data_IF_913236649102
#
_entry.id   IF_913236649102
#
_cell.length_a   1.000
_cell.length_b   1.000
_cell.length_c   1.000
_cell.angle_alpha   90.00
_cell.angle_beta   90.00
_cell.angle_gamma   90.00
#
_symmetry.space_group_name_H-M   'P 1'
#
loop_
_entity.id
_entity.type
_entity.pdbx_description
1 polymer ?
#
# COMPACT_ATOMS: atom_id res chain seq x y z
N UNK A 1 -8.94 -95.06 14.71
CA UNK A 1 -8.55 -93.01 14.04
C UNK A 1 -9.81 -92.46 14.10
N UNK A 2 -9.05 -91.42 14.95
CA UNK A 2 -10.05 -90.73 15.21
C UNK A 2 -9.12 -89.11 14.45
N UNK A 3 -9.74 -88.85 12.76
CA UNK A 3 -9.01 -87.50 12.61
C UNK A 3 -9.51 -86.07 13.30
N UNK A 4 -8.67 -85.54 13.84
CA UNK A 4 -9.10 -84.53 14.30
C UNK A 4 -9.15 -83.34 13.13
N UNK A 5 -9.96 -83.04 13.19
CA UNK A 5 -10.10 -81.74 12.53
C UNK A 5 -9.35 -80.20 13.16
N UNK A 6 -8.45 -80.08 12.20
CA UNK A 6 -7.55 -78.65 12.76
C UNK A 6 -8.33 -77.22 11.87
N UNK A 7 -9.37 -77.19 13.15
CA UNK A 7 -10.34 -75.89 12.76
C UNK A 7 -9.54 -74.62 13.09
N UNK A 8 -8.54 -74.79 14.05
CA UNK A 8 -8.02 -73.68 14.62
C UNK A 8 -7.07 -72.82 13.77
N UNK A 9 -6.69 -73.36 12.38
CA UNK A 9 -5.38 -72.39 11.47
C UNK A 9 -6.71 -71.55 10.56
N UNK A 10 -7.99 -71.99 10.42
CA UNK A 10 -8.70 -71.48 9.46
C UNK A 10 -9.43 -70.06 10.02
N UNK A 11 -9.34 -70.22 11.38
CA UNK A 11 -10.00 -69.21 12.27
C UNK A 11 -8.55 -68.12 11.74
N UNK A 12 -7.92 -68.59 12.48
CA UNK A 12 -6.40 -67.76 12.35
C UNK A 12 -5.95 -67.16 11.40
N UNK A 13 -6.25 -67.83 9.81
CA UNK A 13 -6.31 -66.75 9.08
C UNK A 13 -7.17 -65.87 8.70
N UNK A 14 -8.37 -66.32 8.59
CA UNK A 14 -9.57 -65.30 8.55
C UNK A 14 -9.31 -63.86 9.35
N UNK A 15 -8.96 -63.77 10.84
CA UNK A 15 -8.54 -63.23 11.99
C UNK A 15 -6.80 -62.41 11.27
N UNK A 16 -6.24 -63.22 10.64
CA UNK A 16 -5.12 -62.48 9.84
C UNK A 16 -5.70 -61.72 8.68
N UNK A 17 -6.50 -61.90 7.92
CA UNK A 17 -6.72 -61.22 6.69
C UNK A 17 -7.57 -60.25 6.98
N UNK A 18 -8.57 -60.26 8.31
CA UNK A 18 -9.51 -58.90 8.63
C UNK A 18 -8.57 -57.78 9.02
N UNK A 19 -7.74 -58.44 9.84
CA UNK A 19 -6.15 -57.73 10.71
C UNK A 19 -5.29 -56.90 9.09
N UNK A 20 -5.36 -56.84 8.17
CA UNK A 20 -4.50 -56.79 7.12
C UNK A 20 -5.03 -55.54 6.09
N UNK A 21 -6.57 -56.24 6.54
CA UNK A 21 -7.71 -55.34 6.26
C UNK A 21 -8.03 -54.36 6.40
N UNK A 22 -8.20 -54.26 7.99
CA UNK A 22 -8.34 -53.19 8.59
C UNK A 22 -6.83 -52.46 8.93
N UNK A 23 -5.66 -53.02 8.71
CA UNK A 23 -4.75 -52.09 8.92
C UNK A 23 -4.54 -51.42 7.43
N UNK A 24 -4.47 -51.91 6.66
CA UNK A 24 -4.24 -51.30 5.01
C UNK A 24 -5.82 -50.23 4.94
N UNK A 25 -6.82 -50.75 5.17
CA UNK A 25 -8.12 -49.91 5.57
C UNK A 25 -7.65 -48.16 5.94
N UNK A 26 -7.03 -48.40 7.44
CA UNK A 26 -6.38 -47.48 7.98
C UNK A 26 -5.42 -46.63 7.11
N UNK A 27 -4.25 -47.37 6.78
CA UNK A 27 -3.02 -46.61 5.68
C UNK A 27 -3.67 -45.97 4.71
N UNK A 28 -4.94 -46.46 3.89
CA UNK A 28 -5.55 -46.22 3.05
C UNK A 28 -6.33 -44.44 3.43
N UNK A 29 -7.14 -44.43 4.18
CA UNK A 29 -8.06 -43.62 5.06
C UNK A 29 -6.28 -42.39 5.68
N UNK A 30 -5.69 -42.95 6.14
CA UNK A 30 -4.48 -41.98 6.47
C UNK A 30 -3.92 -41.12 5.22
N UNK A 31 -3.71 -41.67 4.44
CA UNK A 31 -2.67 -41.23 2.58
C UNK A 31 -4.32 -40.55 2.00
N UNK A 32 -5.32 -40.49 2.28
CA UNK A 32 -6.21 -40.59 0.97
C UNK A 32 -6.43 -39.20 0.88
N UNK A 33 -6.69 -38.41 0.10
CA UNK A 33 -6.80 -36.95 0.17
C UNK A 33 -8.39 -36.31 0.61
N UNK A 34 -9.41 -37.71 0.26
CA UNK A 34 -10.59 -37.49 0.99
C UNK A 34 -10.99 -37.89 2.06
N UNK A 35 -10.00 -38.04 3.56
CA UNK A 35 -9.85 -37.84 4.93
C UNK A 35 -8.75 -37.64 5.41
N UNK A 36 -8.49 -35.76 4.45
CA UNK A 36 -7.78 -34.93 4.80
C UNK A 36 -8.21 -34.58 6.04
N UNK A 37 -6.92 -33.69 7.16
CA UNK A 37 -7.21 -33.22 8.35
C UNK A 37 -6.92 -31.69 8.90
N UNK A 38 -6.65 -31.51 7.46
CA UNK A 38 -5.88 -29.33 7.59
C UNK A 38 -7.82 -29.04 7.48
N UNK A 39 -7.54 -27.67 8.50
CA UNK A 39 -8.51 -27.01 8.78
C UNK A 39 -8.87 -26.07 7.31
N UNK A 40 -10.01 -25.68 7.18
CA UNK A 40 -9.62 -24.29 5.88
C UNK A 40 -9.08 -23.23 6.89
N UNK A 41 -8.38 -22.32 5.97
CA UNK A 41 -7.71 -21.44 6.29
C UNK A 41 -8.52 -20.16 5.95
N UNK A 42 -8.42 -18.85 7.17
CA UNK A 42 -9.48 -17.87 7.17
C UNK A 42 -8.55 -16.74 7.15
N UNK A 43 -8.26 -16.23 5.80
CA UNK A 43 -7.38 -14.84 5.67
C UNK A 43 -8.18 -13.50 5.97
N UNK A 44 -8.21 -13.17 6.98
CA UNK A 44 -8.51 -11.75 7.40
C UNK A 44 -7.54 -11.78 8.71
N UNK A 45 -7.19 -9.71 8.97
CA UNK A 45 -6.78 -9.72 10.17
C UNK A 45 -7.43 -10.11 11.57
N UNK A 46 -6.38 -10.13 12.42
CA UNK A 46 -7.13 -10.59 14.15
C UNK A 46 -8.62 -9.02 14.29
N UNK A 47 -7.93 -7.96 14.39
CA UNK A 47 -8.46 -6.55 14.65
C UNK A 47 -8.83 -5.88 12.97
N UNK A 48 -9.85 -5.30 12.86
CA UNK A 48 -9.90 -4.15 11.91
C UNK A 48 -10.65 -3.39 12.22
N UNK A 49 -10.68 -2.39 11.44
CA UNK A 49 -11.20 -0.95 11.88
C UNK A 49 -12.36 -0.94 10.68
N UNK A 50 -13.53 -0.73 10.62
CA UNK A 50 -14.73 -0.75 9.67
C UNK A 50 -15.57 0.72 10.18
N UNK A 51 -15.56 1.40 8.57
CA UNK A 51 -16.09 2.67 8.45
C UNK A 51 -18.05 2.09 8.35
N UNK A 52 -17.99 0.88 8.03
CA UNK A 52 -19.69 0.48 7.60
C UNK A 52 -20.06 0.90 6.86
N UNK A 53 -19.19 1.52 5.58
CA UNK A 53 -19.56 2.14 4.33
C UNK A 53 -19.05 0.79 3.24
N UNK A 54 -17.77 1.36 3.42
CA UNK A 54 -16.75 0.35 2.69
C UNK A 54 -17.18 -1.28 3.00
N UNK A 55 -16.95 -2.43 1.88
CA UNK A 55 -17.34 -3.43 1.97
C UNK A 55 -16.26 -4.17 2.70
N UNK A 56 -16.42 -4.97 3.64
CA UNK A 56 -15.08 -6.13 4.53
C UNK A 56 -15.00 -7.08 3.66
N UNK A 57 -13.91 -7.21 3.36
CA UNK A 57 -12.69 -8.31 2.41
C UNK A 57 -12.27 -9.27 2.95
N UNK A 58 -13.06 -10.06 3.11
CA UNK A 58 -11.93 -11.57 3.45
C UNK A 58 -11.68 -12.78 2.82
N UNK A 59 -10.73 -13.96 2.60
CA UNK A 59 -10.80 -15.08 1.67
C UNK A 59 -10.46 -16.30 2.53
N UNK A 60 -11.23 -17.66 2.12
CA UNK A 60 -11.22 -18.80 2.78
C UNK A 60 -10.60 -19.59 2.11
N UNK A 61 -9.71 -20.24 2.21
CA UNK A 61 -9.20 -21.32 1.24
C UNK A 61 -9.04 -22.97 2.10
N UNK A 62 -9.21 -23.65 1.18
CA UNK A 62 -8.83 -25.29 1.63
C UNK A 62 -8.45 -25.72 0.20
N UNK A 63 -7.51 -26.90 1.04
CA UNK A 63 -6.76 -27.87 0.18
C UNK A 63 -7.98 -29.14 -0.86
N UNK A 64 -8.95 -29.47 -0.22
CA UNK A 64 -9.97 -30.25 -0.65
C UNK A 64 -11.20 -29.57 -1.01
N UNK A 65 -11.28 -28.69 -0.67
CA UNK A 65 -12.95 -27.67 -1.12
C UNK A 65 -13.55 -27.32 0.36
N UNK A 66 -14.15 -25.86 0.26
CA UNK A 66 -15.37 -25.54 1.28
C UNK A 66 -16.82 -26.03 0.53
N UNK A 67 -17.13 -26.66 2.39
CA UNK A 67 -18.55 -26.93 1.64
C UNK A 67 -19.19 -26.19 2.51
N UNK A 68 -19.53 -25.43 3.68
CA UNK A 68 -19.65 -24.14 4.24
C UNK A 68 -19.45 -23.34 4.61
N UNK A 69 -19.64 -22.01 4.62
CA UNK A 69 -19.23 -21.20 5.46
C UNK A 69 -20.61 -20.44 6.12
N UNK A 70 -20.26 -19.46 7.18
CA UNK A 70 -21.09 -18.58 7.90
C UNK A 70 -20.21 -17.13 8.37
N UNK A 71 -20.78 -16.15 8.31
CA UNK A 71 -20.00 -15.09 8.81
C UNK A 71 -21.20 -14.51 9.40
N UNK A 72 -21.02 -14.40 10.87
CA UNK A 72 -21.61 -13.32 11.70
C UNK A 72 -21.11 -12.37 11.99
N UNK A 73 -21.63 -10.88 11.97
CA UNK A 73 -21.91 -9.33 12.79
C UNK A 73 -21.87 -10.08 14.43
N UNK A 74 -21.70 -9.73 15.58
CA UNK A 74 -21.59 -9.94 16.61
C UNK A 74 -21.53 -8.78 17.61
N UNK A 75 -22.66 -8.19 18.17
CA UNK A 75 -23.09 -6.98 18.92
C UNK A 75 -23.18 -7.13 20.52
N UNK A 76 -23.45 -8.64 20.75
CA UNK A 76 -24.08 -9.24 21.87
C UNK A 76 -25.26 -9.14 22.12
N UNK A 77 -26.45 -7.80 21.09
CA UNK A 77 -27.63 -7.91 21.37
C UNK A 77 -28.14 -8.98 20.51
N UNK A 78 -27.80 -8.34 18.87
CA UNK A 78 -28.31 -8.19 17.86
C UNK A 78 -27.36 -8.88 16.61
N UNK A 79 -27.64 -10.63 17.10
CA UNK A 79 -26.23 -11.10 16.14
C UNK A 79 -26.34 -11.06 14.70
N UNK A 80 -26.36 -11.02 13.78
CA UNK A 80 -26.20 -10.59 12.41
C UNK A 80 -26.02 -11.81 11.16
N UNK A 81 -26.51 -12.07 11.05
CA UNK A 81 -25.59 -13.65 9.55
C UNK A 81 -25.81 -12.30 8.18
N UNK A 82 -24.33 -12.01 8.01
CA UNK A 82 -23.82 -11.08 6.99
C UNK A 82 -23.64 -11.92 5.76
N UNK A 83 -23.76 -13.06 5.51
CA UNK A 83 -23.28 -14.19 4.17
C UNK A 83 -22.93 -15.55 5.04
N UNK A 84 -23.86 -16.38 4.45
CA UNK A 84 -23.67 -17.91 4.53
C UNK A 84 -24.04 -18.53 3.26
N UNK A 85 -23.49 -19.73 3.68
CA UNK A 85 -23.52 -20.46 1.80
C UNK A 85 -23.24 -22.15 2.59
N UNK A 86 -24.14 -22.82 2.11
CA UNK A 86 -24.01 -24.01 1.79
C UNK A 86 -23.66 -24.46 0.09
N UNK A 87 -22.59 -25.05 -0.05
CA UNK A 87 -21.83 -25.14 -1.80
C UNK A 87 -22.37 -26.23 -1.88
N UNK A 88 -22.94 -26.12 -3.55
CA UNK A 88 -23.36 -27.04 -4.00
C UNK A 88 -22.15 -28.21 -4.83
N UNK A 89 -21.20 -27.35 -5.26
CA UNK A 89 -19.54 -27.90 -5.70
C UNK A 89 -19.02 -27.06 -4.60
N UNK A 90 -18.04 -28.06 -4.31
CA UNK A 90 -16.55 -27.41 -3.34
C UNK A 90 -15.50 -26.37 -3.92
N UNK A 91 -15.46 -24.98 -3.80
CA UNK A 91 -14.32 -24.65 -4.11
C UNK A 91 -13.39 -24.24 -2.92
N UNK A 92 -12.08 -24.30 -3.88
CA UNK A 92 -10.63 -23.97 -2.78
C UNK A 92 -10.33 -22.90 -2.28
N UNK A 93 -11.05 -21.89 -3.14
CA UNK A 93 -11.21 -20.39 -2.49
C UNK A 93 -12.25 -19.38 -3.22
N UNK A 94 -12.28 -18.66 -1.57
CA UNK A 94 -13.81 -17.94 -1.76
C UNK A 94 -13.29 -16.56 -1.54
N UNK A 95 -13.29 -15.64 -1.90
CA UNK A 95 -13.52 -14.39 -1.74
C UNK A 95 -14.80 -13.59 -1.73
N UNK A 96 -15.09 -13.13 -0.33
CA UNK A 96 -16.38 -12.75 0.44
C UNK A 96 -16.27 -11.08 0.21
N UNK A 97 -16.81 -10.69 -0.26
CA UNK A 97 -17.13 -9.33 -0.14
C UNK A 97 -18.10 -8.96 0.78
N UNK A 98 -18.20 -8.86 1.89
CA UNK A 98 -19.44 -8.28 2.98
C UNK A 98 -19.58 -6.85 2.90
N UNK A 99 -21.05 -6.72 2.72
CA UNK A 99 -21.46 -5.22 2.89
C UNK A 99 -21.86 -5.11 4.67
N UNK A 100 -21.50 -3.81 4.68
CA UNK A 100 -22.26 -3.40 6.28
C UNK A 100 -23.43 -3.69 6.73
N UNK A 101 -23.90 -3.93 8.06
CA UNK A 101 -24.55 -4.27 8.40
C UNK A 101 -26.09 -3.25 8.47
N UNK A 102 -26.72 -3.40 8.06
CA UNK A 102 -28.13 -2.31 8.47
C UNK A 102 -28.49 -2.17 9.67
N UNK A 103 -28.20 -1.11 10.50
CA UNK A 103 -27.87 -1.14 11.81
C UNK A 103 -28.83 0.47 11.94
N UNK A 104 -29.57 0.49 13.10
CA UNK A 104 -29.58 1.54 13.70
C UNK A 104 -28.33 2.74 14.29
N UNK A 105 -28.29 3.94 13.81
CA UNK A 105 -27.90 4.99 14.18
C UNK A 105 -27.29 4.89 15.63
N UNK A 106 -28.17 4.95 16.12
CA UNK A 106 -28.14 4.89 17.99
C UNK A 106 -28.07 3.55 18.74
N UNK A 107 -27.59 3.01 17.93
CA UNK A 107 -27.71 1.52 18.57
C UNK A 107 -25.59 0.72 17.96
N UNK A 108 -25.11 1.32 17.34
CA UNK A 108 -24.20 1.05 16.90
C UNK A 108 -22.83 1.55 17.80
N UNK A 109 -22.68 0.31 18.12
CA UNK A 109 -21.37 -0.49 19.25
C UNK A 109 -20.03 -0.27 18.78
N UNK A 110 -19.27 0.62 19.50
CA UNK A 110 -17.47 1.02 18.64
C UNK A 110 -17.06 -0.48 18.73
N UNK A 111 -17.35 -1.48 19.32
CA UNK A 111 -16.49 -3.12 19.60
C UNK A 111 -17.30 -4.00 19.33
N UNK A 112 -17.43 -4.62 18.47
CA UNK A 112 -18.06 -5.59 18.03
C UNK A 112 -17.04 -7.10 17.72
N UNK A 113 -18.06 -8.24 17.30
CA UNK A 113 -16.98 -9.45 17.09
C UNK A 113 -16.97 -9.52 15.40
N UNK A 114 -16.50 -9.97 14.94
CA UNK A 114 -17.03 -10.79 13.50
C UNK A 114 -16.83 -12.29 13.71
N UNK A 115 -17.76 -13.46 13.71
CA UNK A 115 -17.51 -14.90 13.53
C UNK A 115 -17.21 -15.58 12.34
N UNK A 116 -16.03 -16.34 11.78
CA UNK A 116 -16.57 -16.71 10.76
C UNK A 116 -16.18 -17.96 10.50
N UNK A 117 -16.92 -18.97 10.28
CA UNK A 117 -17.01 -20.47 10.46
C UNK A 117 -16.60 -20.63 9.02
N UNK A 118 -15.81 -22.38 9.05
CA UNK A 118 -15.83 -22.75 7.40
C UNK A 118 -15.77 -24.18 7.78
N UNK A 119 -16.10 -24.62 6.86
CA UNK A 119 -16.20 -26.34 7.03
C UNK A 119 -15.83 -26.58 5.91
N UNK A 120 -14.77 -28.00 5.33
CA UNK A 120 -14.39 -28.20 4.48
C UNK A 120 -15.11 -29.66 3.63
N UNK A 121 -14.92 -30.32 2.56
CA UNK A 121 -15.74 -31.35 2.40
C UNK A 121 -14.96 -32.34 2.87
N UNK A 122 -13.92 -32.52 3.56
CA UNK A 122 -13.15 -33.94 4.22
C UNK A 122 -13.89 -34.83 4.66
N UNK A 123 -13.56 -36.27 4.22
CA UNK A 123 -15.44 -37.30 4.91
C UNK A 123 -14.40 -37.56 6.75
N UNK A 124 -13.09 -36.71 6.99
CA UNK A 124 -12.49 -37.01 8.62
C UNK A 124 -13.73 -36.48 9.03
N UNK A 125 -13.49 -36.48 10.43
CA UNK A 125 -14.25 -36.32 11.34
C UNK A 125 -16.18 -37.16 11.23
N UNK A 126 -15.86 -38.32 10.69
CA UNK A 126 -17.07 -39.30 10.56
C UNK A 126 -17.68 -37.83 9.63
N UNK A 127 -17.19 -37.92 8.58
CA UNK A 127 -17.75 -37.65 7.12
C UNK A 127 -18.67 -36.42 7.77
N UNK A 128 -18.01 -35.58 8.72
CA UNK A 128 -18.58 -34.12 9.37
C UNK A 128 -17.55 -32.64 8.53
N UNK A 129 -16.31 -33.12 8.27
CA UNK A 129 -15.42 -32.25 7.54
C UNK A 129 -14.32 -31.97 8.91
N UNK A 130 -13.59 -31.04 8.46
CA UNK A 130 -13.06 -30.03 9.11
C UNK A 130 -13.48 -28.71 9.61
N UNK A 131 -13.55 -28.07 10.71
CA UNK A 131 -14.29 -26.82 10.87
C UNK A 131 -13.40 -25.88 11.75
N UNK A 132 -13.30 -24.65 10.93
CA UNK A 132 -12.71 -24.09 11.80
C UNK A 132 -13.10 -22.73 12.30
N UNK A 133 -13.63 -21.92 13.71
CA UNK A 133 -14.28 -21.23 13.35
C UNK A 133 -13.15 -19.64 13.83
N UNK A 134 -13.35 -18.53 13.64
CA UNK A 134 -12.36 -17.44 13.73
C UNK A 134 -13.02 -16.25 14.22
N UNK A 135 -12.65 -15.78 15.26
CA UNK A 135 -13.17 -14.51 15.87
C UNK A 135 -12.30 -13.58 15.52
N UNK A 136 -13.23 -12.65 15.16
CA UNK A 136 -12.10 -11.27 14.37
C UNK A 136 -12.68 -9.65 15.35
N UNK A 137 -12.04 -9.16 16.32
CA UNK A 137 -12.14 -7.68 16.60
C UNK A 137 -12.56 -6.58 15.57
N UNK A 138 -13.49 -6.10 15.44
CA UNK A 138 -14.23 -4.91 14.95
C UNK A 138 -14.29 -3.89 15.60
N UNK A 139 -13.72 -3.00 15.28
CA UNK A 139 -13.79 -1.58 15.65
C UNK A 139 -14.58 -0.84 14.81
N UNK A 140 -16.17 -0.23 14.97
CA UNK A 140 -16.68 0.32 14.22
C UNK A 140 -16.05 1.99 14.29
N UNK A 141 -15.98 2.41 13.38
CA UNK A 141 -14.76 3.92 13.56
C UNK A 141 -16.00 4.56 11.88
N UNK A 142 -17.61 5.14 12.43
CA UNK A 142 -17.71 5.84 11.30
C UNK A 142 -17.33 7.64 11.44
N UNK A 143 -16.22 7.82 12.13
CA UNK A 143 -16.01 9.07 12.37
C UNK A 143 -14.62 10.12 11.35
N UNK A 144 -14.46 11.14 10.66
CA UNK A 144 -14.02 11.22 9.71
C UNK A 144 -12.80 11.86 10.39
N UNK A 145 -11.23 11.77 9.93
CA UNK A 145 -10.08 12.51 11.15
C UNK A 145 -10.80 14.28 10.29
N UNK A 146 -9.85 14.83 11.44
CA UNK A 146 -10.07 16.43 11.38
C UNK A 146 -9.54 16.70 10.80
N UNK A 147 -9.58 17.52 9.47
CA UNK A 147 -7.97 18.04 8.95
C UNK A 147 -8.42 19.51 8.47
N UNK A 148 -7.13 20.48 9.25
CA UNK A 148 -7.49 21.81 8.94
C UNK A 148 -6.33 22.21 8.79
N UNK A 149 -6.39 23.30 7.32
CA UNK A 149 -5.10 24.20 6.77
C UNK A 149 -5.05 25.03 8.31
N UNK A 150 -3.80 25.19 8.89
CA UNK A 150 -4.00 26.78 9.91
C UNK A 150 -3.17 27.85 9.14
N UNK A 151 -2.23 27.34 8.03
CA UNK A 151 -1.35 28.42 7.83
C UNK A 151 -0.85 27.77 6.34
N UNK A 152 -0.80 29.06 5.18
CA UNK A 152 -0.17 28.79 3.73
C UNK A 152 0.84 29.78 3.51
N UNK A 153 1.51 29.43 2.75
CA UNK A 153 2.13 30.26 1.59
C UNK A 153 0.88 31.28 0.55
N UNK A 154 1.20 32.43 0.44
CA UNK A 154 -0.29 32.91 -0.21
C UNK A 154 -0.22 32.38 -1.66
N UNK A 155 0.94 32.46 -1.85
CA UNK A 155 0.68 32.80 -3.41
C UNK A 155 1.65 31.48 -4.22
N UNK A 156 1.69 30.60 -5.34
CA UNK A 156 2.52 29.87 -5.71
C UNK A 156 2.41 29.97 -7.05
N UNK A 157 4.13 29.84 -7.96
CA UNK A 157 4.43 29.78 -9.10
C UNK A 157 5.08 28.29 -10.27
N UNK A 158 4.52 28.09 -10.85
CA UNK A 158 5.03 27.30 -11.30
C UNK A 158 6.74 26.98 -11.16
N UNK A 159 7.19 25.94 -10.85
CA UNK A 159 8.60 25.36 -10.40
C UNK A 159 8.49 26.11 -9.25
N UNK A 160 7.98 27.42 -8.34
CA UNK A 160 8.02 27.36 -6.93
C UNK A 160 7.49 26.39 -6.05
N UNK A 161 7.57 26.87 -4.91
CA UNK A 161 7.51 26.05 -3.14
C UNK A 161 6.71 26.82 -2.25
N UNK A 162 6.27 26.28 -1.78
CA UNK A 162 5.25 26.60 -0.66
C UNK A 162 5.82 26.02 0.79
N UNK A 163 5.03 26.39 1.75
CA UNK A 163 4.53 25.87 2.98
C UNK A 163 2.99 26.09 3.33
N UNK A 164 3.00 24.67 3.97
CA UNK A 164 1.36 24.64 4.48
C UNK A 164 1.83 23.71 5.71
N UNK A 165 1.04 24.39 6.94
CA UNK A 165 1.05 23.96 8.32
C UNK A 165 -0.67 23.58 8.63
N UNK A 166 -0.64 22.54 8.55
CA UNK A 166 -1.93 21.92 9.30
C UNK A 166 -2.30 21.20 10.39
N UNK A 167 -3.68 20.87 10.90
CA UNK A 167 -3.92 20.20 12.21
C UNK A 167 -4.66 19.14 11.75
N UNK A 168 -4.09 18.29 12.02
CA UNK A 168 -4.66 16.70 11.89
C UNK A 168 -4.55 16.21 12.69
N UNK A 169 -6.03 15.96 13.63
CA UNK A 169 -6.63 14.63 14.39
C UNK A 169 -7.69 13.69 14.16
N UNK A 170 -7.18 12.40 14.69
CA UNK A 170 -7.99 11.44 14.70
C UNK A 170 -7.22 10.69 16.15
N UNK A 171 -8.01 9.72 16.62
CA UNK A 171 -7.51 8.63 17.40
C UNK A 171 -6.78 7.49 16.43
N UNK A 172 -7.45 7.43 15.54
CA UNK A 172 -6.77 5.85 14.81
C UNK A 172 -6.09 6.36 13.69
N UNK A 173 -5.71 7.74 13.52
CA UNK A 173 -4.84 8.20 11.95
C UNK A 173 -3.59 7.13 11.33
N UNK A 174 -4.24 6.42 10.18
CA UNK A 174 -3.30 5.66 9.55
C UNK A 174 -2.15 6.32 8.35
N UNK A 175 -2.83 7.35 7.42
CA UNK A 175 -2.28 8.32 6.26
C UNK A 175 -2.52 9.45 6.59
N UNK A 176 -1.81 10.51 6.14
CA UNK A 176 -1.95 11.89 5.86
C UNK A 176 -0.58 12.23 5.23
N UNK A 177 -1.23 13.33 4.27
CA UNK A 177 -0.33 14.32 3.38
C UNK A 177 -0.65 15.09 2.52
N UNK A 178 -0.19 15.97 1.87
CA UNK A 178 -0.73 17.02 1.14
C UNK A 178 -0.66 16.38 -0.63
N UNK A 179 -1.19 17.01 -1.37
CA UNK A 179 -1.33 16.19 -2.67
C UNK A 179 -1.15 17.61 -3.46
N UNK A 180 -0.66 17.07 -4.63
CA UNK A 180 -0.33 18.39 -5.80
C UNK A 180 -1.06 17.95 -7.20
N UNK A 181 -2.26 18.31 -7.56
CA UNK A 181 -3.42 17.75 -8.83
C UNK A 181 -3.34 16.13 -8.54
N UNK A 182 -3.45 15.54 -7.17
CA UNK A 182 -3.74 14.42 -6.67
C UNK A 182 -2.93 13.59 -7.83
N UNK A 183 -1.64 14.13 -7.77
CA UNK A 183 -0.50 13.38 -8.13
C UNK A 183 0.92 13.80 -7.88
N UNK A 184 1.27 14.14 -7.28
CA UNK A 184 2.41 14.73 -6.33
C UNK A 184 2.32 14.52 -5.08
N UNK A 185 3.02 13.48 -4.11
CA UNK A 185 2.49 13.69 -2.36
C UNK A 185 3.75 14.61 -2.02
N UNK A 186 3.38 14.99 -0.64
CA UNK A 186 4.42 16.04 0.24
C UNK A 186 4.17 15.04 1.32
N UNK A 187 5.32 14.91 1.79
CA UNK A 187 4.88 14.24 3.96
C UNK A 187 4.54 15.45 4.60
N UNK A 188 3.79 15.22 5.33
CA UNK A 188 3.95 15.78 7.04
C UNK A 188 4.84 15.57 7.88
N UNK A 189 5.76 16.50 8.43
CA UNK A 189 6.14 16.56 9.41
C UNK A 189 5.75 17.30 10.95
N UNK A 190 6.08 16.48 11.91
CA UNK A 190 5.58 16.98 12.89
C UNK A 190 5.95 18.47 12.98
N UNK A 191 5.17 19.52 13.79
CA UNK A 191 5.49 20.66 13.78
C UNK A 191 4.48 21.41 15.26
N UNK A 192 5.77 22.14 15.84
CA UNK A 192 5.35 22.68 17.26
C UNK A 192 4.75 22.30 18.50
N UNK A 193 3.95 21.54 17.88
CA UNK A 193 3.02 20.99 19.35
C UNK A 193 2.04 19.59 18.35
N UNK A 194 1.52 18.79 19.19
CA UNK A 194 0.96 17.67 19.42
C UNK A 194 -0.23 17.83 17.78
N UNK A 195 -0.34 17.37 16.83
CA UNK A 195 -1.39 17.45 16.17
C UNK A 195 -1.59 18.30 14.71
N UNK A 196 -0.25 19.18 15.41
CA UNK A 196 0.28 19.78 14.24
C UNK A 196 1.42 19.29 13.08
N UNK A 197 1.53 19.65 12.22
CA UNK A 197 2.60 19.53 10.93
C UNK A 197 2.79 20.38 10.30
N UNK A 198 3.75 20.57 9.77
CA UNK A 198 4.20 21.51 8.27
C UNK A 198 4.41 20.07 7.31
N UNK A 199 4.55 20.64 6.28
CA UNK A 199 5.21 20.34 4.83
C UNK A 199 5.22 21.49 3.88
N UNK A 200 6.73 21.33 3.24
CA UNK A 200 7.27 22.04 2.15
C UNK A 200 6.57 21.12 0.52
N UNK A 201 5.75 22.28 -0.03
CA UNK A 201 4.87 21.48 -1.14
C UNK A 201 5.68 22.64 -2.78
N UNK A 202 5.42 21.83 -3.66
CA UNK A 202 6.30 22.06 -5.07
C UNK A 202 5.19 22.20 -5.98
N UNK A 203 5.31 23.19 -6.68
CA UNK A 203 4.75 23.00 -7.95
C UNK A 203 5.59 22.38 -8.85
N UNK A 204 5.60 21.34 -9.34
CA UNK A 204 6.42 21.05 -10.41
C UNK A 204 6.57 21.41 -12.02
N UNK A 205 7.88 21.51 -12.33
CA UNK A 205 8.24 22.37 -13.83
C UNK A 205 7.37 21.18 -14.84
N UNK A 206 7.02 19.95 -14.82
CA UNK A 206 6.80 19.10 -15.73
C UNK A 206 5.34 19.18 -15.43
N UNK A 207 4.83 19.73 -14.59
CA UNK A 207 2.84 19.37 -14.53
C UNK A 207 2.71 21.44 -14.73
N UNK A 208 2.32 21.30 -16.02
CA UNK A 208 1.95 22.65 -16.81
C UNK A 208 0.03 23.18 -16.16
N UNK A 209 -0.29 22.58 -15.96
CA UNK A 209 -1.65 22.82 -15.37
C UNK A 209 -2.00 23.00 -13.75
N UNK A 210 -2.36 23.70 -13.17
CA UNK A 210 -2.70 23.95 -11.27
C UNK A 210 -3.92 23.64 -11.56
N UNK A 211 -4.53 22.84 -10.68
CA UNK A 211 -5.72 22.35 -10.61
C UNK A 211 -6.22 22.61 -9.31
N UNK A 212 -5.37 21.77 -8.07
CA UNK A 212 -5.45 22.12 -6.60
C UNK A 212 -4.64 21.39 -5.76
N UNK A 213 -4.54 21.88 -5.12
CA UNK A 213 -3.40 21.00 -3.74
C UNK A 213 -4.22 21.27 -2.60
N UNK A 214 -4.22 20.05 -1.54
CA UNK A 214 -5.20 19.37 -0.91
C UNK A 214 -4.60 18.51 0.60
N UNK A 215 -4.94 19.09 1.55
CA UNK A 215 -4.57 17.89 3.18
C UNK A 215 -5.56 17.00 2.93
N UNK A 216 -5.02 15.57 2.59
CA UNK A 216 -5.57 14.13 2.81
C UNK A 216 -5.29 13.20 4.15
N UNK A 217 -6.36 13.21 4.72
CA UNK A 217 -6.40 12.46 6.34
C UNK A 217 -7.06 11.36 5.97
N UNK A 218 -6.99 10.28 6.09
CA UNK A 218 -7.82 8.74 6.11
C UNK A 218 -6.68 8.40 7.58
N UNK A 219 -7.75 7.34 8.49
CA UNK A 219 -7.98 6.54 9.44
C UNK A 219 -7.77 5.24 8.98
N UNK A 220 -7.69 4.05 10.29
CA UNK A 220 -7.84 3.02 9.95
C UNK A 220 -9.10 2.06 9.38
N UNK A 221 -10.09 3.25 9.36
CA UNK A 221 -11.32 2.60 9.08
C UNK A 221 -11.40 2.92 7.59
N UNK A 222 -10.68 3.47 7.22
CA UNK A 222 -10.50 4.07 5.32
C UNK A 222 -11.49 5.49 5.28
N UNK A 223 -12.06 6.18 6.81
CA UNK A 223 -12.66 7.32 6.72
C UNK A 223 -11.60 8.38 6.06
N UNK A 224 -11.98 9.18 4.91
CA UNK A 224 -10.94 9.77 4.13
C UNK A 224 -11.51 11.83 4.67
N UNK A 225 -11.11 12.26 5.20
CA UNK A 225 -10.98 13.78 5.07
C UNK A 225 -10.09 14.50 4.01
N UNK A 226 -10.81 15.43 2.90
CA UNK A 226 -10.14 16.08 2.58
C UNK A 226 -9.95 17.39 2.35
N UNK A 227 -8.97 18.49 2.42
CA UNK A 227 -9.50 19.47 2.27
C UNK A 227 -8.51 20.50 1.63
N UNK A 228 -8.77 21.48 0.71
CA UNK A 228 -8.22 22.44 -0.16
C UNK A 228 -7.39 23.20 0.73
N UNK A 229 -5.70 23.10 -0.11
CA UNK A 229 -5.52 24.40 0.63
C UNK A 229 -5.38 25.83 -0.11
N UNK A 230 -5.87 26.99 0.11
CA UNK A 230 -5.80 28.33 -0.59
C UNK A 230 -4.62 28.68 -1.19
N UNK A 231 -3.98 28.47 -2.65
CA UNK A 231 -3.47 29.36 -2.36
C UNK A 231 -3.49 29.97 -4.05
N UNK A 232 -3.17 31.33 -3.95
CA UNK A 232 -2.82 31.97 -4.80
C UNK A 232 -2.02 32.11 -6.38
N UNK A 233 -2.50 31.44 -7.50
CA UNK A 233 -1.81 31.34 -8.51
C UNK A 233 -0.72 32.47 -9.11
N UNK A 234 0.17 32.60 -9.44
CA UNK A 234 1.37 33.33 -9.83
C UNK A 234 1.54 32.71 -11.00
N UNK A 235 1.34 33.72 -11.67
CA UNK A 235 2.00 33.59 -13.59
C UNK A 235 3.39 33.98 -13.31
N UNK A 236 4.21 33.29 -13.97
CA UNK A 236 5.56 33.39 -14.27
C UNK A 236 6.21 32.86 -15.56
N UNK A 237 6.93 33.89 -16.62
CA UNK A 237 7.40 33.75 -17.56
C UNK A 237 9.02 33.02 -17.52
N UNK A 238 8.71 31.96 -17.68
CA UNK A 238 10.20 31.77 -17.73
C UNK A 238 10.82 31.74 -18.68
N UNK A 239 12.18 32.28 -19.25
CA UNK A 239 12.94 32.69 -20.43
C UNK A 239 13.33 31.50 -21.14
N UNK A 240 13.71 31.98 -22.75
CA UNK A 240 13.73 30.37 -23.46
C UNK A 240 15.29 31.06 -24.04
N UNK A 241 16.18 30.22 -24.21
CA UNK A 241 17.54 30.79 -25.02
C UNK A 241 17.90 29.68 -26.04
N UNK A 242 17.77 30.00 -26.73
CA UNK A 242 18.40 29.13 -28.05
C UNK A 242 20.27 29.43 -28.13
N UNK A 243 21.22 27.91 -27.89
CA UNK A 243 22.03 28.31 -27.87
C UNK A 243 22.39 27.12 -29.05
N UNK A 244 23.65 27.94 -29.88
CA UNK A 244 24.49 27.10 -31.07
C UNK A 244 25.67 26.31 -30.27
N UNK A 245 25.76 25.21 -30.49
CA UNK A 245 26.99 23.95 -30.10
C UNK A 245 27.50 24.01 -31.40
N UNK A 246 29.38 24.02 -31.08
CA UNK A 246 29.77 23.39 -32.30
C UNK A 246 30.72 22.50 -31.85
N UNK A 247 31.52 21.69 -32.39
CA UNK A 247 32.33 20.63 -32.45
C UNK A 247 33.28 21.06 -31.48
N UNK A 248 33.97 22.51 -31.49
CA UNK A 248 35.19 22.56 -30.30
C UNK A 248 34.66 22.57 -29.00
N UNK A 249 33.49 23.04 -28.77
CA UNK A 249 32.78 22.94 -27.67
C UNK A 249 32.32 21.99 -27.08
N UNK A 250 31.95 21.08 -27.69
CA UNK A 250 32.01 19.56 -27.48
C UNK A 250 33.11 18.89 -26.89
N UNK A 251 34.12 18.82 -27.80
CA UNK A 251 35.52 18.45 -27.64
C UNK A 251 35.71 18.61 -26.27
N UNK A 252 35.85 19.85 -25.87
CA UNK A 252 35.87 20.52 -24.66
C UNK A 252 35.34 20.31 -23.82
N UNK A 253 34.44 20.88 -23.76
CA UNK A 253 33.41 20.63 -22.64
C UNK A 253 32.74 19.65 -22.17
N UNK A 254 32.47 18.83 -23.19
CA UNK A 254 31.79 18.09 -23.06
C UNK A 254 32.45 16.27 -22.35
N UNK A 255 33.73 16.71 -23.24
CA UNK A 255 34.70 15.26 -22.80
C UNK A 255 35.44 15.24 -21.97
N UNK A 256 35.46 16.88 -21.05
CA UNK A 256 36.20 17.44 -19.35
C UNK A 256 35.08 16.76 -18.61
N UNK A 257 33.99 17.17 -19.04
CA UNK A 257 32.67 16.66 -18.33
C UNK A 257 32.55 14.88 -17.77
N UNK A 258 32.75 14.42 -18.53
CA UNK A 258 32.47 12.82 -18.85
C UNK A 258 34.00 12.20 -18.53
N UNK A 259 35.00 12.60 -18.67
CA UNK A 259 36.48 12.44 -17.88
C UNK A 259 36.56 12.14 -16.70
N UNK A 260 35.72 13.58 -16.64
CA UNK A 260 35.79 13.79 -14.58
C UNK A 260 34.72 13.01 -14.11
N UNK A 261 33.89 13.03 -14.56
CA UNK A 261 32.40 11.91 -14.07
C UNK A 261 33.02 10.26 -14.34
N UNK A 262 34.11 10.10 -14.94
CA UNK A 262 34.83 8.28 -14.93
C UNK A 262 33.57 7.97 -16.09
N UNK A 263 32.93 8.41 -17.33
CA UNK A 263 31.87 8.05 -17.96
C UNK A 263 32.63 7.75 -19.38
N UNK A 264 32.27 7.09 -20.53
CA UNK A 264 32.68 6.90 -21.56
C UNK A 264 32.78 8.17 -22.82
N UNK A 265 33.57 7.97 -23.55
CA UNK A 265 33.39 9.19 -24.37
C UNK A 265 33.13 8.68 -26.00
N UNK A 266 31.80 8.99 -26.03
CA UNK A 266 31.42 8.44 -27.50
C UNK A 266 32.34 9.33 -28.65
N UNK A 267 32.42 8.31 -29.63
CA UNK A 267 33.21 9.23 -31.15
C UNK A 267 32.63 10.28 -31.71
N UNK A 268 31.33 9.81 -31.40
CA UNK A 268 30.41 10.90 -32.25
C UNK A 268 30.03 11.99 -31.16
N UNK A 269 30.37 13.18 -31.50
CA UNK A 269 30.10 14.43 -31.16
C UNK A 269 28.79 14.71 -30.31
N UNK A 270 27.91 14.51 -31.51
CA UNK A 270 26.79 14.73 -31.14
C UNK A 270 25.91 13.73 -29.69
N UNK A 271 26.83 11.98 -29.89
CA UNK A 271 26.28 11.33 -28.88
C UNK A 271 27.29 11.73 -27.53
N UNK A 272 28.04 11.88 -27.98
CA UNK A 272 29.13 12.86 -26.55
C UNK A 272 28.43 13.77 -25.82
N UNK A 273 27.67 15.04 -26.76
CA UNK A 273 27.26 16.08 -25.79
C UNK A 273 25.34 15.42 -24.86
N UNK A 274 24.94 14.82 -25.78
CA UNK A 274 23.98 14.16 -25.13
C UNK A 274 24.03 13.08 -23.98
N UNK A 275 25.03 12.68 -24.18
CA UNK A 275 25.94 11.55 -22.44
C UNK A 275 25.97 12.94 -22.16
N UNK A 276 26.57 13.77 -21.90
CA UNK A 276 26.98 14.82 -21.12
C UNK A 276 25.72 15.70 -20.46
N UNK A 277 24.79 15.92 -21.47
CA UNK A 277 23.78 16.89 -21.29
C UNK A 277 22.73 16.43 -20.61
N UNK A 278 22.40 14.92 -21.13
CA UNK A 278 21.06 14.58 -20.41
C UNK A 278 20.96 12.99 -19.76
N UNK A 279 22.13 12.32 -20.08
CA UNK A 279 22.44 11.34 -19.67
C UNK A 279 23.33 11.05 -18.09
N UNK A 280 24.35 12.07 -18.04
CA UNK A 280 24.92 12.21 -16.90
C UNK A 280 24.09 12.96 -16.09
N UNK A 281 23.43 13.99 -16.48
CA UNK A 281 22.68 14.87 -15.55
C UNK A 281 21.46 14.04 -14.72
N UNK A 282 20.49 13.22 -15.62
CA UNK A 282 19.31 12.23 -14.78
C UNK A 282 20.08 11.59 -14.25
N UNK A 283 20.82 10.98 -13.92
CA UNK A 283 22.28 10.42 -12.99
C UNK A 283 22.60 11.32 -11.84
N UNK A 284 22.68 12.42 -12.11
CA UNK A 284 23.10 13.19 -11.54
C UNK A 284 22.08 13.77 -10.29
N UNK A 285 20.95 14.11 -10.94
CA UNK A 285 20.00 14.47 -10.54
C UNK A 285 18.75 12.85 -9.69
N UNK A 286 19.17 11.82 -10.06
CA UNK A 286 18.80 10.72 -9.10
C UNK A 286 19.65 10.64 -7.81
N UNK A 287 21.07 11.02 -8.05
CA UNK A 287 21.63 10.70 -7.06
C UNK A 287 21.65 11.85 -5.86
N UNK A 288 21.24 13.00 -6.38
CA UNK A 288 21.15 14.01 -5.29
C UNK A 288 19.31 14.07 -4.92
N UNK A 289 18.62 13.29 -5.41
CA UNK A 289 17.37 13.24 -4.71
C UNK A 289 17.54 11.71 -3.45
N UNK A 290 18.27 10.70 -4.03
CA UNK A 290 18.68 9.59 -3.52
C UNK A 290 19.59 10.13 -2.09
N UNK A 291 20.21 10.52 -2.06
CA UNK A 291 21.01 11.53 -0.84
C UNK A 291 20.28 12.27 0.13
N UNK A 292 19.48 13.05 -0.32
CA UNK A 292 18.36 14.02 0.20
C UNK A 292 17.21 13.45 0.80
N UNK A 293 16.90 12.57 0.03
CA UNK A 293 15.74 11.40 0.80
C UNK A 293 16.54 11.11 2.09
N UNK A 294 17.69 10.23 2.17
CA UNK A 294 18.44 9.48 3.18
C UNK A 294 18.43 10.90 3.88
N UNK A 295 19.50 12.08 4.17
CA UNK A 295 19.53 12.77 5.13
C UNK A 295 18.04 13.21 5.43
N UNK A 296 16.55 13.27 5.69
CA UNK A 296 15.83 13.58 5.76
C UNK A 296 15.63 13.33 7.40
N UNK A 297 15.87 14.55 8.46
CA UNK A 297 15.16 14.05 9.65
C UNK A 297 13.29 14.48 9.35
N UNK A 298 12.87 13.08 10.30
CA UNK A 298 11.77 13.62 10.12
C UNK A 298 11.38 13.45 12.13
N UNK A 299 11.98 13.88 12.37
CA UNK A 299 11.75 14.37 14.34
C UNK A 299 10.95 15.64 14.26
N UNK A 300 10.25 16.27 15.00
CA UNK A 300 9.61 17.27 15.38
C UNK A 300 10.12 18.82 14.87
N UNK A 301 9.94 19.54 14.58
CA UNK A 301 10.38 20.82 14.23
C UNK A 301 9.34 21.68 14.62
N UNK A 302 10.49 22.53 15.49
CA UNK A 302 9.84 23.56 16.16
C UNK A 302 9.60 25.17 16.01
N UNK A 303 10.78 25.35 15.26
CA UNK A 303 10.74 26.26 14.31
C UNK A 303 11.94 26.18 13.18
N UNK A 304 12.08 26.90 12.13
CA UNK A 304 13.06 26.97 11.49
C UNK A 304 13.30 28.09 10.75
N UNK A 305 14.48 28.47 10.09
CA UNK A 305 14.73 29.69 9.45
C UNK A 305 15.58 29.59 8.41
N UNK A 306 15.12 29.89 7.61
CA UNK A 306 15.79 29.90 6.13
C UNK A 306 16.47 31.40 5.92
N UNK A 307 18.05 31.05 5.59
CA UNK A 307 18.55 32.09 5.22
C UNK A 307 18.49 32.61 3.44
N UNK A 308 18.43 33.46 3.04
CA UNK A 308 18.23 33.83 1.74
C UNK A 308 19.70 32.88 1.45
N UNK A 309 19.29 32.65 -0.18
CA UNK A 309 20.34 32.09 -0.87
C UNK A 309 21.31 33.38 -1.44
N UNK A 310 22.46 33.12 -1.10
CA UNK A 310 23.46 34.49 -1.52
C UNK A 310 24.33 33.58 -3.07
N UNK A 311 24.32 34.71 -4.12
CA UNK A 311 25.35 34.35 -5.33
C UNK A 311 26.84 34.04 -4.91
N UNK A 312 27.35 33.53 -5.62
CA UNK A 312 28.92 33.10 -5.84
C UNK A 312 29.00 34.71 -5.54
N UNK A 313 30.35 34.74 -4.57
CA UNK A 313 31.06 36.34 -5.26
C UNK A 313 31.69 36.25 -6.38
N UNK A 314 31.56 37.26 -7.17
CA UNK A 314 31.86 37.35 -8.63
C UNK A 314 31.08 36.65 -9.74
N UNK A 315 30.17 36.00 -9.07
CA UNK A 315 29.42 34.93 -10.01
C UNK A 315 28.48 36.46 -11.23
N UNK A 316 28.45 35.87 -12.37
CA UNK A 316 27.21 35.95 -13.25
C UNK A 316 26.19 35.33 -13.58
N UNK A 317 25.08 35.70 -13.14
CA UNK A 317 23.80 34.71 -13.36
C UNK A 317 23.37 34.73 -15.16
N UNK A 318 24.16 33.16 -15.56
CA UNK A 318 23.62 32.84 -17.04
C UNK A 318 22.45 32.07 -17.24
N UNK A 319 21.84 31.54 -16.33
CA UNK A 319 21.10 30.98 -16.25
C UNK A 319 19.64 31.04 -14.91
N UNK A 320 18.53 30.95 -15.04
CA UNK A 320 17.83 30.62 -14.08
C UNK A 320 17.05 29.54 -13.62
N UNK A 321 16.65 29.24 -12.76
CA UNK A 321 15.57 28.17 -12.30
C UNK A 321 14.57 27.73 -13.16
N UNK A 322 14.39 26.72 -14.20
CA UNK A 322 13.12 27.24 -14.98
C UNK A 322 13.09 27.61 -16.24
N UNK A 323 14.34 28.18 -16.59
CA UNK A 323 14.91 28.47 -18.00
C UNK A 323 15.09 27.35 -19.09
N UNK A 324 14.07 27.67 -20.13
CA UNK A 324 13.96 26.44 -21.48
C UNK A 324 15.14 26.77 -22.26
N UNK A 325 16.00 25.56 -22.60
CA UNK A 325 17.13 25.62 -23.01
C UNK A 325 17.03 25.19 -24.57
N UNK A 326 17.14 25.32 -26.02
CA UNK A 326 17.39 25.02 -27.10
C UNK A 326 18.50 24.87 -27.48
N UNK A 327 19.04 23.48 -27.73
CA UNK A 327 20.48 22.80 -28.35
C UNK A 327 20.60 22.63 -29.85
N UNK A 328 21.01 24.10 -30.77
CA UNK A 328 21.39 23.49 -31.89
C UNK A 328 22.84 23.18 -32.14
N UNK A 329 22.91 22.27 -32.91
CA UNK A 329 24.70 21.80 -33.13
C UNK A 329 24.63 22.16 -34.76
N UNK A 330 25.69 23.04 -35.01
CA UNK A 330 26.19 22.99 -36.16
C UNK A 330 27.93 23.05 -37.13
#
# INVERSE_FOLDING_TARGET
MRRTRNSGNVVSYILGILFLGLVGGGVYIYNSSAFEQNEPKIMIEDKIYWNLRDNLKLTISDDTGIKYYKVTYMDGENDKVLDSQLLTAPQTDIALNLEAPKLSMFNQKQNVKLIVEATDISKWNFFNGNSIVKEVELIVDTTRPTANVIANTYAIVRGGSGVVVVEVKDDNLSDMYITFNDKVRFELTPFYKKDYYVALIAWPMDIEEFSQVSLVAKDSANNVTTTKVPLYIREYKYKTDDLTVDDRFIENVSTEVLVNSRKPIDNDLVARFLRANLELRAENLATIRKVSIAGMDTAQVDSFNISPFRRLHNSQTVAGYGDKRNYFYN
#
